data_IF_207410341427
#
_entry.id   IF_207410341427
#
_cell.length_a   1.000
_cell.length_b   1.000
_cell.length_c   1.000
_cell.angle_alpha   90.00
_cell.angle_beta   90.00
_cell.angle_gamma   90.00
#
_symmetry.space_group_name_H-M   'P 1'
#
loop_
_entity.id
_entity.type
_entity.pdbx_description
1 polymer ?
#
# COMPACT_ATOMS: atom_id res chain seq x y z
N UNK A 1 10.54 16.10 1.64
CA UNK A 1 10.47 15.78 1.62
C UNK A 1 9.67 15.17 2.30
N UNK A 2 9.32 14.85 2.35
CA UNK A 2 8.88 13.85 2.34
C UNK A 2 7.88 13.21 2.38
N UNK A 3 8.14 13.38 1.90
CA UNK A 3 7.15 12.63 1.13
C UNK A 3 7.21 11.01 1.30
N UNK A 4 7.44 10.84 2.41
CA UNK A 4 7.85 9.66 2.52
C UNK A 4 7.02 8.54 3.23
N UNK A 5 5.62 9.00 4.13
CA UNK A 5 4.81 8.46 4.39
C UNK A 5 4.02 8.95 3.48
N UNK A 6 3.53 8.17 2.48
CA UNK A 6 2.34 8.33 1.87
C UNK A 6 1.54 7.57 2.05
N UNK A 7 0.31 7.45 2.33
CA UNK A 7 -0.88 7.12 2.70
C UNK A 7 -0.81 5.08 2.36
N UNK A 8 -0.56 4.82 1.54
CA UNK A 8 -0.12 3.43 1.71
C UNK A 8 0.61 2.83 2.59
N UNK A 9 1.62 3.62 2.80
CA UNK A 9 2.71 3.11 3.95
C UNK A 9 1.99 3.40 5.24
N UNK A 10 1.32 3.73 5.40
CA UNK A 10 0.69 4.33 6.75
C UNK A 10 -0.15 3.49 7.02
N UNK A 11 -1.36 3.07 6.14
CA UNK A 11 -1.90 1.87 5.92
C UNK A 11 -1.69 0.51 6.64
N UNK A 12 -0.42 0.25 5.84
CA UNK A 12 0.23 -0.63 6.02
C UNK A 12 0.75 -0.93 7.33
N UNK A 13 1.35 0.04 8.08
CA UNK A 13 2.06 0.05 8.98
C UNK A 13 1.02 -0.18 10.39
N UNK A 14 -0.10 0.52 10.19
CA UNK A 14 -1.13 0.49 11.07
C UNK A 14 -1.46 -0.88 10.99
N UNK A 15 -1.91 -1.35 9.70
CA UNK A 15 -2.29 -2.94 9.61
C UNK A 15 -1.42 -4.25 10.45
N UNK A 16 0.09 -3.83 10.06
CA UNK A 16 0.89 -4.90 10.59
C UNK A 16 1.23 -4.39 12.20
N UNK A 17 0.78 -3.26 12.96
CA UNK A 17 0.74 -2.57 14.00
C UNK A 17 -0.20 -3.79 14.60
N UNK A 18 -1.57 -3.68 14.00
CA UNK A 18 -2.61 -4.72 14.68
C UNK A 18 -2.66 -6.02 14.74
N UNK A 19 -1.98 -6.26 13.85
CA UNK A 19 -1.54 -7.92 13.44
C UNK A 19 -0.52 -8.30 14.39
N UNK A 20 0.35 -7.41 15.18
CA UNK A 20 1.22 -7.74 15.71
C UNK A 20 2.42 -8.36 14.84
N UNK A 21 2.44 -7.84 13.72
CA UNK A 21 3.77 -8.45 12.58
C UNK A 21 4.90 -7.88 13.24
N UNK A 22 6.04 -8.59 13.31
CA UNK A 22 7.37 -7.83 13.19
C UNK A 22 7.71 -6.67 12.00
N UNK A 23 7.59 -7.05 11.18
CA UNK A 23 7.71 -6.73 9.81
C UNK A 23 7.11 -4.60 9.89
N UNK A 24 6.15 -4.54 10.27
CA UNK A 24 5.89 -3.06 11.21
C UNK A 24 7.29 -2.11 11.23
N UNK A 25 8.32 -2.89 11.88
CA UNK A 25 9.90 -1.86 11.67
C UNK A 25 10.45 -2.29 10.46
N UNK A 26 9.85 -2.69 9.38
CA UNK A 26 11.26 -3.03 8.27
C UNK A 26 10.46 -2.06 6.97
N UNK A 27 10.88 -0.97 7.07
CA UNK A 27 10.25 0.16 6.39
C UNK A 27 11.00 0.00 4.70
N UNK A 28 12.21 -0.81 4.67
CA UNK A 28 11.76 -1.06 3.31
C UNK A 28 10.58 -2.18 2.76
N UNK A 29 10.44 -3.46 3.51
CA UNK A 29 9.06 -3.48 3.01
C UNK A 29 7.75 -2.95 3.09
N UNK A 30 7.80 -1.72 4.05
CA UNK A 30 6.91 -0.93 3.60
C UNK A 30 6.98 0.01 2.26
N UNK A 31 8.21 0.50 2.38
CA UNK A 31 8.12 1.11 1.20
C UNK A 31 7.74 0.14 -0.10
N UNK A 32 8.36 -0.51 -0.36
CA UNK A 32 8.38 -1.33 -1.38
C UNK A 32 7.04 -1.29 -1.68
N UNK A 33 5.58 -1.72 -0.38
CA UNK A 33 4.76 -2.25 -0.44
C UNK A 33 4.13 -0.67 -1.19
N UNK A 34 4.34 -0.02 -0.76
CA UNK A 34 3.42 1.24 -0.84
C UNK A 34 4.01 1.49 -2.08
N UNK A 35 4.87 1.66 -2.29
CA UNK A 35 5.09 2.28 -4.37
C UNK A 35 4.37 1.03 -4.72
N UNK A 36 4.83 -0.08 -4.51
CA UNK A 36 3.82 -0.80 -5.72
C UNK A 36 2.18 -1.08 -5.49
N UNK A 37 1.34 -0.51 -4.63
CA UNK A 37 -0.23 -0.05 -4.27
C UNK A 37 0.12 1.24 -5.17
N UNK A 38 0.80 2.35 -4.82
CA UNK A 38 0.77 3.32 -5.74
C UNK A 38 0.62 3.27 -7.11
N UNK A 39 1.68 2.42 -7.54
CA UNK A 39 2.08 2.12 -9.40
C UNK A 39 0.67 1.62 -9.65
N UNK A 40 0.35 0.58 -8.86
CA UNK A 40 -1.10 -0.17 -9.30
C UNK A 40 -2.52 0.80 -9.30
N UNK A 41 -2.48 1.93 -8.19
CA UNK A 41 -3.82 2.69 -8.54
C UNK A 41 -3.76 3.38 -9.74
N UNK A 42 -2.48 4.13 -10.35
CA UNK A 42 -2.25 4.49 -10.98
C UNK A 42 -2.17 4.07 -12.51
N UNK A 43 -1.95 3.18 -12.45
CA UNK A 43 -1.72 2.04 -13.94
C UNK A 43 -3.39 1.86 -14.06
N UNK A 44 -4.43 1.47 -13.09
CA UNK A 44 -5.72 1.05 -13.64
C UNK A 44 -6.41 2.77 -13.61
N UNK A 45 -5.99 3.56 -13.07
CA UNK A 45 -7.03 5.07 -13.19
C UNK A 45 -6.75 4.71 -14.88
N UNK A 46 -5.19 4.69 -15.56
CA UNK A 46 -5.02 5.24 -16.68
C UNK A 46 -5.94 3.73 -17.66
N UNK A 47 -6.16 3.24 -17.07
CA UNK A 47 -6.89 1.79 -17.65
C UNK A 47 -8.16 2.57 -17.64
N UNK A 48 -8.81 3.68 -17.14
CA UNK A 48 -10.52 3.52 -16.82
C UNK A 48 -11.07 3.64 -15.65
N UNK A 49 -10.66 3.08 -14.67
CA UNK A 49 -11.21 2.29 -13.52
C UNK A 49 -11.41 3.47 -12.99
N UNK A 50 -12.52 3.70 -11.74
CA UNK A 50 -12.81 4.81 -11.24
C UNK A 50 -11.87 5.05 -10.10
N UNK A 51 -11.83 5.45 -9.38
CA UNK A 51 -10.82 6.13 -8.16
C UNK A 51 -11.04 4.81 -7.30
N UNK A 52 -12.74 4.55 -7.01
CA UNK A 52 -12.68 3.36 -5.84
C UNK A 52 -12.36 2.32 -6.12
N UNK A 53 -12.45 1.74 -7.73
CA UNK A 53 -12.17 0.52 -8.30
C UNK A 53 -10.41 0.45 -8.33
N UNK A 54 -9.62 1.63 -8.85
CA UNK A 54 -8.29 1.44 -8.59
C UNK A 54 -7.91 1.30 -6.98
N UNK A 55 -8.69 1.89 -6.04
CA UNK A 55 -8.22 1.63 -4.72
C UNK A 55 -7.88 0.50 -4.44
N UNK A 56 -8.90 -0.07 -4.45
CA UNK A 56 -9.18 -1.42 -4.44
C UNK A 56 -8.31 -2.72 -5.36
N UNK A 57 -8.01 -2.26 -6.35
CA UNK A 57 -7.16 -2.70 -6.68
C UNK A 57 -5.49 -2.94 -5.86
N UNK A 58 -5.32 -1.87 -5.85
CA UNK A 58 -4.18 -1.12 -5.24
C UNK A 58 -3.90 -1.47 -3.27
N UNK A 59 -5.33 -1.55 -2.30
CA UNK A 59 -5.17 -2.17 -1.52
C UNK A 59 -4.49 -3.65 -1.21
N UNK A 60 -5.25 -4.34 -2.61
CA UNK A 60 -4.81 -5.94 -2.62
C UNK A 60 -3.77 -6.03 -2.83
N UNK A 61 -2.53 -5.14 -3.67
CA UNK A 61 -1.27 -4.95 -3.61
C UNK A 61 -0.94 -5.07 -2.68
N UNK A 62 -0.97 -3.94 -1.77
CA UNK A 62 -1.07 -3.12 -0.46
C UNK A 62 -0.54 -4.70 0.49
N UNK A 63 -1.47 -5.35 0.44
CA UNK A 63 -1.67 -6.46 1.38
C UNK A 63 -1.73 -7.73 1.34
N UNK A 64 -1.10 -7.95 -0.01
CA UNK A 64 -0.81 -9.41 -0.69
C UNK A 64 -0.10 -10.05 0.20
N UNK A 65 0.15 -11.52 0.76
CA UNK A 65 0.26 -12.56 1.39
C UNK A 65 0.62 -11.70 2.75
N UNK A 66 -0.20 -11.45 3.23
CA UNK A 66 -0.23 -11.21 4.61
C UNK A 66 -1.58 -11.51 5.36
N UNK A 67 -2.23 -11.82 4.65
CA UNK A 67 -2.97 -12.49 5.55
C UNK A 67 -2.99 -13.98 5.99
#
# INVERSE_FOLDING_TARGET
MSKDLNYYALYLRRYLTEEEDPRVNDMDFLNGRADAAATEFETRRLEGMTVEQAQECAMKVLLENLE
#
